data_IF_681903345215
#
_entry.id   IF_681903345215
#
_cell.length_a   1.000
_cell.length_b   1.000
_cell.length_c   1.000
_cell.angle_alpha   90.00
_cell.angle_beta   90.00
_cell.angle_gamma   90.00
#
_symmetry.space_group_name_H-M   'P 1'
#
loop_
_entity.id
_entity.type
_entity.pdbx_description
1 polymer ?
#
# COMPACT_ATOMS: atom_id res chain seq x y z
N UNK A 1 -86.39 26.61 -7.26
CA UNK A 1 -86.06 27.04 -5.33
C UNK A 1 -84.72 26.49 -4.81
N UNK A 2 -83.63 26.74 -5.29
CA UNK A 2 -82.96 27.91 -4.26
C UNK A 2 -82.39 26.90 -2.94
N UNK A 3 -80.99 26.92 -2.66
CA UNK A 3 -79.73 26.98 -3.00
C UNK A 3 -78.56 26.19 -2.30
N UNK A 4 -77.73 25.89 -3.10
CA UNK A 4 -76.47 24.83 -2.25
C UNK A 4 -75.67 25.76 -1.17
N UNK A 5 -75.52 24.83 -0.06
CA UNK A 5 -74.14 25.13 0.24
C UNK A 5 -73.03 23.81 0.65
N UNK A 6 -72.08 23.86 1.29
CA UNK A 6 -70.83 24.85 0.62
C UNK A 6 -69.90 23.85 0.73
N UNK A 7 -68.60 23.71 -0.11
CA UNK A 7 -67.45 22.59 -0.29
C UNK A 7 -65.98 23.94 1.20
N UNK A 8 -66.22 23.62 1.80
CA UNK A 8 -64.73 23.93 2.37
C UNK A 8 -63.83 23.90 2.18
N UNK A 9 -63.12 24.59 1.00
CA UNK A 9 -62.08 24.91 0.29
C UNK A 9 -61.30 25.64 2.02
N UNK A 10 -60.32 25.70 1.80
CA UNK A 10 -59.19 25.74 3.22
C UNK A 10 -59.26 25.20 4.39
N UNK A 11 -58.91 24.44 4.57
CA UNK A 11 -57.24 23.84 5.43
C UNK A 11 -56.16 23.61 4.73
N UNK A 12 -55.44 24.43 4.60
CA UNK A 12 -54.40 24.39 3.85
C UNK A 12 -53.33 23.36 5.06
N UNK A 13 -53.14 22.48 5.19
CA UNK A 13 -51.94 21.46 5.39
C UNK A 13 -50.88 20.25 4.86
N UNK A 14 -50.25 21.52 3.67
CA UNK A 14 -48.78 21.68 3.30
C UNK A 14 -48.51 19.55 2.98
N UNK A 15 -47.98 19.42 2.12
CA UNK A 15 -47.21 18.84 1.26
C UNK A 15 -46.15 17.88 2.52
N UNK A 16 -45.96 17.33 2.49
CA UNK A 16 -44.80 16.28 2.87
C UNK A 16 -44.61 15.05 2.30
N UNK A 17 -44.44 14.38 1.00
CA UNK A 17 -43.45 13.92 0.29
C UNK A 17 -42.91 12.61 0.83
N UNK A 18 -42.99 12.12 -0.63
CA UNK A 18 -41.76 11.00 -0.69
C UNK A 18 -41.44 10.08 0.88
N UNK A 19 -41.78 8.56 0.29
CA UNK A 19 -40.78 7.97 -0.53
C UNK A 19 -39.43 8.21 0.00
N UNK A 20 -38.76 7.13 0.56
CA UNK A 20 -38.16 6.56 0.25
C UNK A 20 -37.15 5.57 1.33
N UNK A 21 -37.34 4.53 1.34
CA UNK A 21 -36.47 3.14 2.06
C UNK A 21 -34.96 3.78 2.12
N UNK A 22 -34.74 4.69 3.09
CA UNK A 22 -33.31 4.34 3.51
C UNK A 22 -32.66 3.16 3.83
N UNK A 23 -32.58 2.46 3.42
CA UNK A 23 -31.79 0.99 3.77
C UNK A 23 -30.91 1.85 3.63
N UNK A 24 -30.18 2.19 4.65
CA UNK A 24 -28.40 3.26 5.01
C UNK A 24 -27.52 1.89 4.94
N UNK A 25 -27.87 1.13 3.52
CA UNK A 25 -26.49 0.65 2.93
C UNK A 25 -25.09 0.85 3.18
N UNK A 26 -24.15 0.05 4.03
CA UNK A 26 -23.01 -0.24 3.96
C UNK A 26 -21.95 0.80 3.87
N UNK A 27 -21.38 1.58 4.89
CA UNK A 27 -20.21 2.47 4.92
C UNK A 27 -18.94 1.02 4.79
N UNK A 28 -19.24 0.19 3.76
CA UNK A 28 -18.11 -0.29 3.22
C UNK A 28 -16.71 0.72 2.48
N UNK A 29 -15.85 1.62 3.36
CA UNK A 29 -14.89 2.22 2.80
C UNK A 29 -14.34 1.16 1.75
N UNK A 30 -14.03 1.67 0.38
CA UNK A 30 -13.70 1.57 -0.58
C UNK A 30 -12.23 1.49 -0.49
N UNK A 31 -11.82 0.15 -1.07
CA UNK A 31 -10.11 0.48 -0.98
C UNK A 31 -9.14 1.74 -1.24
N UNK A 32 -8.00 1.61 0.03
CA UNK A 32 -7.88 2.91 0.47
C UNK A 32 -7.29 3.21 -1.31
N UNK A 33 -6.95 4.72 -1.58
CA UNK A 33 -6.20 5.29 -2.59
C UNK A 33 -4.41 4.80 -2.67
N UNK A 34 -3.78 4.30 -3.42
CA UNK A 34 -2.30 3.87 -3.40
C UNK A 34 -2.05 4.86 -4.71
N UNK A 35 -0.57 5.08 -4.36
CA UNK A 35 -0.14 5.96 -5.51
C UNK A 35 1.10 5.33 -6.01
N UNK A 36 1.89 5.29 -7.26
CA UNK A 36 2.74 5.12 -7.80
C UNK A 36 3.59 5.41 -6.85
N UNK A 37 4.53 4.44 -6.16
CA UNK A 37 5.72 4.25 -5.87
C UNK A 37 6.61 2.95 -6.02
N UNK A 38 8.16 3.31 -5.88
CA UNK A 38 9.03 2.87 -6.72
C UNK A 38 10.68 3.29 -5.67
N UNK A 39 11.30 2.19 -6.83
CA UNK A 39 12.63 3.27 -6.34
C UNK A 39 14.16 2.09 -6.60
N UNK A 40 15.62 2.13 -6.38
CA UNK A 40 16.32 1.50 -6.26
C UNK A 40 17.11 0.76 -4.75
N UNK A 41 17.40 -0.67 -4.97
CA UNK A 41 18.13 -1.20 -3.96
C UNK A 41 19.38 -1.22 -4.39
N UNK A 42 20.47 -0.77 -3.43
CA UNK A 42 21.74 -0.85 -3.42
C UNK A 42 22.58 -1.06 -2.50
N UNK A 43 23.93 -1.57 -2.51
CA UNK A 43 24.32 -1.98 -1.67
C UNK A 43 25.41 -0.59 -1.35
N UNK A 44 26.20 -0.77 0.04
CA UNK A 44 26.66 0.82 0.41
C UNK A 44 28.13 0.99 -0.44
N UNK A 45 28.54 0.31 -1.30
CA UNK A 45 29.45 0.67 -2.05
C UNK A 45 29.06 0.70 -3.44
N UNK A 46 27.74 0.67 -3.62
CA UNK A 46 26.60 1.41 -4.80
C UNK A 46 26.48 0.33 -5.61
N UNK A 47 26.91 -1.20 -5.80
CA UNK A 47 26.64 -2.01 -6.74
C UNK A 47 25.02 -2.72 -6.52
N UNK A 48 24.29 -2.53 -7.51
CA UNK A 48 22.27 -2.85 -7.54
C UNK A 48 22.61 -4.43 -6.42
N UNK A 49 21.85 -4.30 -5.98
CA UNK A 49 21.20 -5.69 -5.43
C UNK A 49 19.95 -6.68 -6.50
N UNK A 50 21.24 -7.46 -7.26
CA UNK A 50 20.29 -7.98 -8.20
C UNK A 50 19.22 -9.31 -7.75
N UNK A 51 17.74 -9.02 -7.89
CA UNK A 51 16.78 -9.74 -7.14
C UNK A 51 16.58 -9.46 -5.90
N UNK A 52 15.20 -10.75 -5.41
CA UNK A 52 14.76 -10.51 -3.90
C UNK A 52 13.36 -9.22 -4.36
N UNK A 53 13.05 -8.71 -2.86
CA UNK A 53 11.75 -8.34 -2.48
C UNK A 53 11.70 -7.35 -1.66
N UNK A 54 11.11 -6.15 -2.24
CA UNK A 54 11.18 -4.46 -0.74
C UNK A 54 9.83 -5.42 -0.42
N UNK A 55 9.65 -4.93 0.95
CA UNK A 55 7.83 -4.58 1.30
C UNK A 55 8.11 -3.50 2.45
N UNK A 56 6.80 -2.50 1.62
CA UNK A 56 6.60 -1.44 2.94
C UNK A 56 4.88 -1.88 3.47
N UNK A 57 5.29 -1.51 4.97
CA UNK A 57 4.12 -1.74 6.07
C UNK A 57 3.79 -0.82 6.46
N UNK A 58 2.57 0.33 6.69
CA UNK A 58 1.97 1.56 6.77
C UNK A 58 2.60 1.11 8.32
N UNK A 59 2.72 2.06 8.61
CA UNK A 59 3.00 2.71 10.06
C UNK A 59 1.89 3.08 11.16
N UNK A 60 1.07 4.15 10.57
CA UNK A 60 -0.11 4.55 11.48
C UNK A 60 -1.43 3.77 11.29
N UNK A 61 -1.43 2.42 9.99
CA UNK A 61 -2.50 1.96 9.91
C UNK A 61 -2.19 0.43 9.62
N UNK A 62 -1.71 -0.53 10.45
CA UNK A 62 -0.93 -1.82 10.56
C UNK A 62 -1.96 -2.75 10.22
N UNK A 63 -3.47 -2.95 9.98
CA UNK A 63 -4.39 -3.36 9.42
C UNK A 63 -4.30 -3.42 7.78
N UNK A 64 -3.76 -2.10 7.24
CA UNK A 64 -3.65 -2.17 5.63
C UNK A 64 -2.84 -3.25 5.30
N UNK A 65 -2.80 -3.53 3.95
CA UNK A 65 -1.68 -4.12 3.19
C UNK A 65 -0.43 -3.78 3.06
N UNK A 66 0.68 -4.31 3.27
CA UNK A 66 1.93 -3.51 3.06
C UNK A 66 2.28 -4.34 1.59
N UNK A 67 2.47 -3.07 0.62
CA UNK A 67 2.82 -3.29 -0.62
C UNK A 67 4.50 -4.06 -0.90
N UNK A 68 4.29 -4.31 -1.68
CA UNK A 68 6.00 -5.29 -2.03
C UNK A 68 6.06 -5.13 -4.07
N UNK A 69 7.55 -4.96 -3.88
CA UNK A 69 8.10 -5.03 -5.20
C UNK A 69 9.24 -6.22 -5.54
N UNK A 70 8.59 -6.80 -6.56
CA UNK A 70 10.33 -7.79 -6.86
C UNK A 70 11.78 -6.65 -7.29
N UNK A 71 12.82 -7.04 -6.96
CA UNK A 71 14.07 -6.40 -6.83
C UNK A 71 14.25 -6.79 -8.54
N UNK A 72 14.86 -5.58 -9.58
CA UNK A 72 14.93 -6.17 -10.82
C UNK A 72 16.38 -6.36 -10.74
N UNK A 73 17.42 -6.94 -11.91
CA UNK A 73 19.09 -7.62 -11.88
C UNK A 73 19.53 -5.98 -11.97
N UNK A 74 19.02 -4.93 -12.21
CA UNK A 74 19.29 -3.46 -12.21
C UNK A 74 19.27 -2.58 -11.07
N UNK A 75 18.63 -4.03 -10.05
CA UNK A 75 18.14 -3.00 -8.70
C UNK A 75 16.91 -2.30 -8.60
N UNK A 76 16.26 -2.03 -9.45
CA UNK A 76 14.94 -1.17 -9.84
C UNK A 76 13.75 -1.83 -8.95
N UNK A 77 12.91 -1.43 -8.26
CA UNK A 77 11.86 -1.97 -7.79
C UNK A 77 10.82 -0.84 -7.79
N UNK A 78 9.15 -1.68 -8.68
CA UNK A 78 8.38 -0.91 -7.88
C UNK A 78 6.94 -1.68 -6.95
N UNK A 79 6.08 -0.98 -6.68
CA UNK A 79 5.69 -1.46 -5.30
C UNK A 79 4.09 -1.96 -6.22
N UNK A 80 3.67 -2.68 -5.52
CA UNK A 80 2.10 -2.34 -5.27
C UNK A 80 1.29 -3.41 -4.38
N UNK A 81 -0.07 -2.45 -4.13
CA UNK A 81 -0.70 -2.96 -2.50
C UNK A 81 -1.42 -4.05 -3.26
N UNK A 82 -2.71 -3.35 -4.01
CA UNK A 82 -4.11 -4.43 -4.37
C UNK A 82 -3.78 -5.30 -5.91
N UNK A 83 -3.24 -4.49 -6.59
CA UNK A 83 -2.72 -4.88 -8.37
C UNK A 83 -0.94 -4.30 -7.99
N UNK A 84 -0.71 -5.30 -9.29
CA UNK A 84 0.41 -5.07 -9.40
C UNK A 84 1.12 -3.57 -10.28
N UNK A 85 2.11 -3.16 -9.09
CA UNK A 85 2.64 -1.69 -9.70
C UNK A 85 1.55 -0.72 -9.36
N UNK A 86 0.42 0.00 -9.05
CA UNK A 86 -0.45 0.39 -8.14
C UNK A 86 0.01 1.10 -7.25
N UNK A 87 1.08 0.66 -6.42
CA UNK A 87 1.99 1.51 -5.37
C UNK A 87 1.35 1.31 -4.76
N UNK A 88 1.40 2.34 -3.62
CA UNK A 88 1.37 2.20 -1.81
C UNK A 88 0.68 3.22 -1.24
N UNK A 89 -0.04 2.92 -0.35
CA UNK A 89 -0.94 4.01 0.35
C UNK A 89 -0.42 5.45 1.20
N UNK A 90 -0.67 5.92 0.83
CA UNK A 90 0.03 7.51 1.57
C UNK A 90 0.26 7.18 3.17
N UNK A 91 1.13 7.80 3.55
CA UNK A 91 1.72 7.84 4.86
C UNK A 91 3.00 7.59 5.01
N UNK A 92 3.66 6.82 6.26
CA UNK A 92 4.88 6.78 6.81
C UNK A 92 4.65 4.92 6.68
N UNK A 93 5.71 4.42 6.11
CA UNK A 93 6.03 3.10 6.40
C UNK A 93 7.34 2.57 6.69
N UNK A 94 7.18 1.45 7.05
CA UNK A 94 8.67 0.55 7.47
C UNK A 94 9.15 -0.05 6.58
N UNK A 95 10.15 -0.58 6.10
CA UNK A 95 10.34 -1.15 4.92
C UNK A 95 11.39 -2.41 5.51
N UNK A 96 11.26 -3.65 4.39
CA UNK A 96 12.19 -4.70 4.71
C UNK A 96 12.77 -4.75 3.18
N UNK A 97 13.78 -5.64 3.21
CA UNK A 97 14.63 -6.09 2.22
C UNK A 97 14.71 -7.35 2.27
N UNK A 98 14.01 -8.58 1.22
CA UNK A 98 14.36 -9.61 1.72
C UNK A 98 15.39 -10.19 0.45
N UNK A 99 16.46 -10.66 0.68
CA UNK A 99 17.36 -11.08 -0.68
C UNK A 99 16.91 -12.34 -1.28
N UNK A 100 17.46 -12.83 -3.44
CA UNK A 100 16.98 -13.34 -3.54
C UNK A 100 17.94 -14.84 -3.30
N UNK A 101 16.48 -15.75 -3.15
CA UNK A 101 16.92 -17.32 -2.78
C UNK A 101 18.12 -17.88 -3.86
N UNK A 102 19.69 -18.22 -3.40
CA UNK A 102 20.03 -18.93 -4.15
C UNK A 102 19.65 -20.84 -3.73
N UNK A 103 19.03 -20.81 -4.54
CA UNK A 103 18.74 -22.34 -4.70
C UNK A 103 20.31 -23.20 -5.23
N UNK A 104 20.85 -23.89 -4.37
CA UNK A 104 22.11 -24.90 -4.76
C UNK A 104 21.53 -26.03 -6.27
N UNK A 105 22.27 -26.34 -6.58
CA UNK A 105 22.33 -27.17 -7.65
C UNK A 105 22.31 -29.02 -7.22
N UNK A 106 22.35 -29.08 -5.53
CA UNK A 106 22.07 -30.31 -4.93
C UNK A 106 21.35 -30.37 -3.80
N UNK A 107 21.26 -31.46 -3.19
CA UNK A 107 20.63 -31.74 -1.67
C UNK A 107 21.50 -31.40 -0.84
N UNK A 108 23.04 -30.21 -1.08
CA UNK A 108 23.67 -30.17 0.03
C UNK A 108 23.09 -28.91 0.34
N UNK A 109 22.54 -28.89 2.19
CA UNK A 109 21.64 -27.51 2.77
C UNK A 109 23.16 -26.72 2.65
N UNK A 110 23.20 -25.82 1.86
CA UNK A 110 24.29 -24.70 1.73
C UNK A 110 23.28 -23.69 2.06
N UNK A 111 23.73 -23.15 3.31
CA UNK A 111 23.35 -22.06 3.95
C UNK A 111 23.50 -21.04 2.78
N UNK A 112 22.44 -20.34 2.11
CA UNK A 112 22.11 -19.67 1.20
C UNK A 112 23.42 -18.26 1.87
N UNK A 113 24.40 -17.98 0.82
CA UNK A 113 25.16 -16.81 1.09
C UNK A 113 24.14 -15.90 1.97
N UNK A 114 25.10 -14.99 3.18
CA UNK A 114 23.89 -13.88 3.80
C UNK A 114 24.46 -12.92 2.44
N UNK A 115 23.60 -12.60 1.25
CA UNK A 115 23.80 -11.85 0.68
C UNK A 115 24.06 -9.98 1.17
N UNK A 116 22.58 -10.21 1.87
CA UNK A 116 22.69 -8.86 2.88
C UNK A 116 22.62 -9.17 4.69
N UNK A 117 22.83 -8.39 5.47
CA UNK A 117 23.07 -8.09 6.54
C UNK A 117 21.68 -8.43 7.17
N UNK A 118 21.34 -9.29 8.20
CA UNK A 118 19.79 -10.16 8.66
C UNK A 118 19.13 -8.85 8.85
N UNK A 119 19.67 -7.48 9.55
CA UNK A 119 18.68 -6.36 10.37
C UNK A 119 17.97 -6.06 9.28
N UNK A 120 18.27 -6.04 7.77
CA UNK A 120 17.21 -5.10 7.01
C UNK A 120 16.05 -6.47 6.72
N UNK A 121 16.30 -7.34 7.28
CA UNK A 121 14.77 -8.63 6.91
C UNK A 121 13.76 -8.58 8.01
N UNK A 122 13.51 -7.51 8.89
CA UNK A 122 12.76 -7.68 9.76
C UNK A 122 12.47 -5.67 10.03
N UNK A 123 11.25 -5.44 9.80
CA UNK A 123 10.75 -4.06 9.93
C UNK A 123 11.40 -3.41 11.11
N UNK A 124 11.61 -3.75 12.65
CA UNK A 124 12.11 -3.34 13.68
C UNK A 124 13.32 -3.08 13.67
N UNK A 125 14.26 -4.07 12.94
CA UNK A 125 15.56 -4.10 12.59
C UNK A 125 16.18 -3.31 11.84
N UNK A 126 15.60 -3.14 10.92
CA UNK A 126 16.41 -2.65 9.22
C UNK A 126 16.70 -1.17 9.29
N UNK A 127 15.56 -0.62 10.41
CA UNK A 127 15.92 1.38 10.15
C UNK A 127 15.28 1.36 9.31
N UNK A 128 14.34 1.38 8.03
CA UNK A 128 14.19 1.76 6.35
C UNK A 128 13.31 2.27 7.06
N UNK A 129 12.63 3.25 6.42
CA UNK A 129 11.36 4.25 6.64
C UNK A 129 11.45 5.30 5.34
N UNK A 130 10.17 4.96 4.92
CA UNK A 130 9.92 5.75 4.08
C UNK A 130 8.46 6.64 3.95
N UNK A 131 8.30 7.86 3.47
CA UNK A 131 6.90 8.47 2.88
C UNK A 131 6.49 7.89 1.84
N UNK A 132 4.97 7.81 1.38
CA UNK A 132 4.38 7.70 0.49
C UNK A 132 3.37 8.94 0.06
N UNK A 133 3.58 9.71 -1.28
CA UNK A 133 2.96 11.34 -1.07
C UNK A 133 1.80 10.78 -2.20
N UNK A 134 0.95 11.93 -2.38
CA UNK A 134 0.44 12.23 -3.24
C UNK A 134 1.10 12.81 -4.56
N UNK A 135 2.24 13.32 -4.44
CA UNK A 135 3.05 13.84 -5.01
C UNK A 135 3.78 13.04 -5.39
N UNK A 136 3.68 11.98 -6.87
CA UNK A 136 4.12 10.69 -7.08
C UNK A 136 5.71 10.79 -7.50
N UNK A 137 6.03 12.29 -7.40
CA UNK A 137 7.63 12.62 -8.06
C UNK A 137 8.70 12.23 -6.81
N UNK A 138 7.87 12.12 -5.53
CA UNK A 138 9.09 12.10 -4.43
C UNK A 138 8.74 10.94 -3.91
N UNK A 139 8.25 9.73 -4.85
CA UNK A 139 7.73 8.38 -4.36
C UNK A 139 9.12 7.68 -4.61
N UNK A 140 10.27 7.78 -5.22
CA UNK A 140 11.41 7.54 -5.98
C UNK A 140 12.47 7.12 -4.61
N UNK A 141 12.47 5.84 -4.14
CA UNK A 141 13.23 5.44 -3.12
C UNK A 141 14.68 4.99 -3.03
N UNK A 142 15.49 5.71 -2.91
CA UNK A 142 16.89 5.17 -2.65
C UNK A 142 17.29 3.85 -1.68
N UNK A 143 17.75 2.67 -1.85
CA UNK A 143 17.07 2.19 -0.36
C UNK A 143 18.89 1.08 -0.39
N UNK A 144 19.60 2.16 0.90
CA UNK A 144 20.66 1.08 1.13
C UNK A 144 21.30 0.27 1.74
N UNK A 145 21.73 -0.79 1.45
CA UNK A 145 21.64 -2.43 2.38
C UNK A 145 22.96 -2.59 2.76
N UNK A 146 23.52 -3.04 3.82
CA UNK A 146 25.27 -3.81 3.85
C UNK A 146 24.99 -5.12 3.81
N UNK A 147 26.15 -5.87 2.69
CA UNK A 147 26.36 -7.40 2.50
C UNK A 147 26.22 -7.88 3.94
N UNK A 148 25.99 -9.11 4.38
CA UNK A 148 25.86 -10.19 5.11
C UNK A 148 27.25 -10.37 5.49
N UNK A 149 27.75 -10.68 6.71
CA UNK A 149 28.85 -11.04 7.37
C UNK A 149 30.24 -10.06 7.13
N UNK A 150 29.63 -8.64 7.22
CA UNK A 150 30.59 -7.74 6.83
C UNK A 150 30.84 -6.84 8.09
#
# INVERSE_FOLDING_TARGET
>A
MTPRPVVPAFVLAYALLLGSSLITGCGSAGPLPTYPAGGRVTFVDGTPLAGGTVEFRPVDNPHVISSRGSIQPDGKFQLGTFRPGDGAVEGEHQALVVPPLFKGDRDEVRVPPQVIDPQYRRYETSGLRFTVSRDVKTNDFEIKVKRGGS
#
